data_IF_838604664390
#
_entry.id   IF_838604664390
#
_cell.length_a   1.000
_cell.length_b   1.000
_cell.length_c   1.000
_cell.angle_alpha   90.00
_cell.angle_beta   90.00
_cell.angle_gamma   90.00
#
_symmetry.space_group_name_H-M   'P 1'
#
loop_
_entity.id
_entity.type
_entity.pdbx_description
1 polymer ?
#
# COMPACT_ATOMS: atom_id res chain seq x y z
N UNK A 1 -15.05 24.97 -0.56
CA UNK A 1 -14.53 26.08 -1.42
C UNK A 1 -12.77 26.19 -0.77
N UNK A 2 -12.42 25.42 -2.21
CA UNK A 2 -10.78 25.03 -2.16
C UNK A 2 -10.75 26.92 -2.57
N UNK A 3 -9.60 27.49 -1.94
CA UNK A 3 -9.32 28.98 -1.24
C UNK A 3 -7.72 28.88 -1.62
N UNK A 4 -7.42 27.89 -2.45
CA UNK A 4 -5.78 28.87 -3.63
C UNK A 4 -6.06 27.95 -4.82
N UNK A 5 -5.91 28.46 -5.84
CA UNK A 5 -5.34 27.93 -6.40
C UNK A 5 -3.78 28.02 -7.07
N UNK A 6 -2.91 27.51 -6.70
CA UNK A 6 -1.58 27.18 -6.49
C UNK A 6 -0.98 27.03 -8.42
N UNK A 7 -0.64 28.00 -9.42
CA UNK A 7 -0.63 27.97 -10.87
C UNK A 7 0.86 27.72 -10.81
N UNK A 8 1.79 27.15 -10.26
CA UNK A 8 3.36 26.58 -10.80
C UNK A 8 3.18 25.40 -11.26
N UNK A 9 2.77 25.15 -12.27
CA UNK A 9 3.31 24.09 -12.96
C UNK A 9 4.77 23.00 -12.41
N UNK A 10 4.62 22.28 -11.65
CA UNK A 10 5.13 21.28 -11.16
C UNK A 10 5.67 20.08 -12.05
N UNK A 11 6.54 20.92 -13.13
CA UNK A 11 7.13 19.53 -14.02
C UNK A 11 7.97 18.31 -13.78
N UNK A 12 8.09 18.23 -12.09
CA UNK A 12 8.84 16.95 -11.79
C UNK A 12 7.86 16.13 -11.08
N UNK A 13 6.59 16.55 -11.17
CA UNK A 13 5.26 15.46 -10.80
C UNK A 13 5.10 15.30 -12.06
N UNK A 14 3.90 13.49 -11.13
CA UNK A 14 3.65 13.26 -12.39
C UNK A 14 2.06 13.50 -13.00
N UNK A 15 1.63 13.73 -14.00
CA UNK A 15 1.09 13.98 -14.82
C UNK A 15 0.20 12.81 -15.16
N UNK A 16 -1.76 12.94 -14.57
CA UNK A 16 -2.47 12.27 -14.97
C UNK A 16 -3.57 12.68 -16.29
N UNK A 17 -3.89 12.17 -17.20
CA UNK A 17 -4.94 12.50 -18.04
C UNK A 17 -5.97 11.70 -18.35
N UNK A 18 -7.13 11.40 -19.12
CA UNK A 18 -8.06 10.47 -18.93
C UNK A 18 -7.60 9.53 -20.45
N UNK A 19 -6.90 10.23 -21.11
CA UNK A 19 -7.18 9.78 -22.79
C UNK A 19 -5.70 9.58 -23.19
N UNK A 20 -4.98 8.50 -23.65
CA UNK A 20 -3.48 7.88 -24.43
C UNK A 20 -3.15 9.34 -24.69
N UNK A 21 -4.21 9.74 -26.07
CA UNK A 21 -3.58 11.47 -26.61
C UNK A 21 -2.71 12.20 -25.94
N UNK A 22 -3.65 12.36 -24.87
CA UNK A 22 -3.23 13.34 -24.05
C UNK A 22 -2.05 13.14 -23.41
N UNK A 23 -1.72 12.32 -22.97
CA UNK A 23 -1.00 11.29 -22.55
C UNK A 23 0.59 11.38 -23.55
N UNK A 24 0.12 10.82 -24.63
CA UNK A 24 1.29 10.61 -25.57
C UNK A 24 1.67 12.33 -25.63
N UNK A 25 0.84 13.14 -26.29
CA UNK A 25 1.35 14.72 -26.89
C UNK A 25 2.27 15.06 -25.35
N UNK A 26 1.24 15.15 -24.42
CA UNK A 26 2.31 15.87 -23.24
C UNK A 26 3.78 15.11 -22.64
N UNK A 27 4.07 13.75 -23.11
CA UNK A 27 4.98 13.18 -23.29
C UNK A 27 6.19 13.44 -24.18
N UNK A 28 5.29 13.14 -25.24
CA UNK A 28 6.39 14.01 -26.65
C UNK A 28 6.84 15.31 -26.12
N UNK A 29 6.11 16.13 -25.77
CA UNK A 29 6.27 17.18 -25.36
C UNK A 29 7.64 17.47 -24.35
N UNK A 30 7.26 16.61 -23.35
CA UNK A 30 8.46 16.71 -22.38
C UNK A 30 9.81 16.13 -22.73
N UNK A 31 9.80 14.92 -23.92
CA UNK A 31 11.03 14.32 -24.47
C UNK A 31 11.82 15.41 -24.83
N UNK A 32 11.11 16.09 -26.15
CA UNK A 32 11.71 17.02 -26.72
C UNK A 32 12.02 18.34 -25.95
N UNK A 33 11.78 18.54 -24.97
CA UNK A 33 12.47 19.31 -24.05
C UNK A 33 13.49 19.07 -23.03
N UNK A 34 13.24 18.06 -22.34
CA UNK A 34 14.55 17.34 -21.75
C UNK A 34 15.49 16.83 -22.35
N UNK A 35 15.20 16.35 -23.63
CA UNK A 35 15.75 15.00 -24.57
C UNK A 35 17.05 15.67 -25.67
N UNK A 36 17.67 16.67 -25.82
CA UNK A 36 17.71 16.94 -27.33
C UNK A 36 18.32 15.79 -28.56
N UNK A 37 18.56 15.36 -27.89
CA UNK A 37 19.14 14.04 -28.56
C UNK A 37 17.89 12.98 -28.46
N UNK A 38 16.98 13.28 -28.43
CA UNK A 38 16.04 11.68 -28.03
C UNK A 38 16.06 10.45 -30.07
N UNK A 39 16.09 9.67 -29.77
CA UNK A 39 15.52 8.57 -30.23
C UNK A 39 14.44 8.01 -30.91
N UNK A 40 14.24 7.39 -31.90
CA UNK A 40 12.76 6.82 -32.06
C UNK A 40 13.51 5.29 -32.71
N UNK A 41 13.50 3.90 -31.58
CA UNK A 41 13.55 2.64 -31.86
C UNK A 41 12.29 2.16 -32.20
N UNK A 42 12.66 1.72 -33.64
CA UNK A 42 11.94 0.92 -34.50
C UNK A 42 11.37 -0.67 -33.62
N UNK A 43 10.75 -1.38 -33.28
CA UNK A 43 10.38 -3.10 -33.33
C UNK A 43 11.04 -3.93 -34.46
N UNK A 44 12.06 -4.51 -33.91
CA UNK A 44 12.30 -6.25 -35.02
C UNK A 44 11.07 -6.72 -34.89
N UNK A 45 10.43 -6.97 -36.14
CA UNK A 45 9.48 -8.23 -36.07
C UNK A 45 10.16 -9.14 -37.20
N UNK A 46 9.74 -10.30 -36.72
CA UNK A 46 10.47 -11.33 -37.18
C UNK A 46 9.10 -12.71 -37.76
N UNK A 47 9.42 -13.51 -39.03
CA UNK A 47 8.05 -13.70 -39.71
C UNK A 47 8.94 -15.53 -39.73
N UNK A 48 8.44 -16.41 -39.88
CA UNK A 48 8.46 -17.73 -39.74
C UNK A 48 8.51 -17.77 -41.80
N UNK A 49 9.96 -18.10 -42.47
CA UNK A 49 10.01 -18.13 -44.02
C UNK A 49 9.56 -19.15 -44.01
N UNK A 50 9.18 -19.41 -45.40
CA UNK A 50 8.76 -21.19 -46.20
C UNK A 50 9.61 -21.78 -45.83
N UNK A 51 11.00 -21.76 -45.32
CA UNK A 51 12.01 -22.68 -45.00
C UNK A 51 12.37 -23.15 -43.74
N UNK A 52 11.02 -22.50 -42.53
CA UNK A 52 10.68 -23.05 -41.17
C UNK A 52 11.78 -22.63 -40.28
N UNK A 53 12.62 -21.30 -40.96
CA UNK A 53 13.55 -20.42 -40.31
C UNK A 53 12.72 -18.87 -39.93
N UNK A 54 12.86 -18.56 -38.71
CA UNK A 54 12.44 -17.30 -38.59
C UNK A 54 13.79 -16.20 -39.03
N UNK A 55 13.20 -15.20 -39.53
CA UNK A 55 14.07 -14.46 -40.55
C UNK A 55 13.36 -13.08 -39.87
N UNK A 56 14.43 -12.05 -39.85
CA UNK A 56 14.02 -10.19 -40.07
C UNK A 56 12.84 -10.30 -41.08
N UNK A 57 11.80 -9.18 -40.49
CA UNK A 57 10.54 -9.28 -41.63
C UNK A 57 10.93 -7.68 -41.96
N UNK A 58 10.45 -7.56 -43.13
CA UNK A 58 11.06 -6.13 -43.31
C UNK A 58 9.28 -5.28 -43.39
N UNK A 59 9.81 -4.54 -42.86
CA UNK A 59 7.91 -3.70 -41.78
C UNK A 59 7.62 -4.40 -40.75
N UNK A 60 6.18 -4.28 -40.13
CA UNK A 60 5.89 -4.72 -39.14
C UNK A 60 4.57 -5.88 -39.67
N UNK A 61 4.23 -6.36 -38.67
CA UNK A 61 2.99 -7.37 -38.72
C UNK A 61 1.84 -6.77 -38.68
N UNK A 62 0.73 -6.91 -39.35
CA UNK A 62 -0.75 -5.75 -39.80
C UNK A 62 -1.21 -6.16 -38.70
N UNK A 63 -1.20 -7.45 -38.08
CA UNK A 63 -2.36 -8.24 -36.80
C UNK A 63 -1.43 -8.21 -36.19
N UNK A 64 -1.50 -7.99 -34.86
CA UNK A 64 -0.58 -7.82 -33.97
C UNK A 64 -1.59 -8.32 -32.47
N UNK A 65 -1.52 -8.97 -31.61
CA UNK A 65 -2.15 -9.95 -30.77
C UNK A 65 -1.45 -9.71 -29.08
N UNK A 66 -2.16 -9.77 -28.13
CA UNK A 66 -1.34 -10.14 -27.17
C UNK A 66 0.22 -9.86 -26.42
N UNK A 67 0.21 -9.15 -26.98
CA UNK A 67 1.88 -7.87 -26.38
C UNK A 67 1.56 -6.50 -26.02
N UNK A 68 2.54 -6.19 -25.26
CA UNK A 68 2.66 -4.88 -24.50
C UNK A 68 4.20 -4.39 -25.41
N UNK A 69 4.58 -4.99 -26.21
CA UNK A 69 5.72 -4.24 -27.68
C UNK A 69 5.29 -3.25 -28.18
N UNK A 70 5.71 -2.13 -28.27
CA UNK A 70 4.81 -1.08 -29.02
C UNK A 70 6.23 -1.73 -30.48
N UNK A 71 5.46 -0.81 -31.54
CA UNK A 71 6.03 -1.13 -33.05
C UNK A 71 7.37 0.19 -32.68
N UNK A 72 6.54 1.38 -32.11
CA UNK A 72 7.80 2.31 -31.84
C UNK A 72 7.99 3.04 -30.21
N UNK A 73 9.36 3.15 -29.82
CA UNK A 73 9.56 3.77 -28.87
C UNK A 73 10.53 5.05 -28.84
N UNK A 74 9.82 6.33 -27.95
CA UNK A 74 10.73 7.18 -28.07
C UNK A 74 11.34 7.59 -26.96
N UNK A 75 12.87 7.62 -26.80
CA UNK A 75 13.64 7.38 -25.63
C UNK A 75 14.95 8.22 -26.08
N UNK A 76 15.49 8.71 -24.86
CA UNK A 76 16.82 9.90 -24.82
C UNK A 76 17.08 10.00 -23.98
N UNK A 77 18.15 9.89 -23.00
CA UNK A 77 18.90 9.77 -22.06
C UNK A 77 17.96 11.05 -20.67
N UNK A 78 18.18 10.80 -20.33
CA UNK A 78 17.09 11.80 -18.71
C UNK A 78 15.12 11.54 -19.20
N UNK A 79 14.91 10.66 -20.19
CA UNK A 79 13.78 10.22 -20.47
C UNK A 79 13.47 9.75 -19.28
N UNK A 80 11.96 9.87 -18.90
CA UNK A 80 11.13 9.18 -17.26
C UNK A 80 10.81 7.77 -18.61
N UNK A 81 10.52 6.89 -18.10
CA UNK A 81 10.18 5.74 -18.97
C UNK A 81 8.82 4.67 -17.55
N UNK A 82 8.31 3.67 -17.67
CA UNK A 82 7.37 3.48 -17.24
C UNK A 82 7.90 1.91 -17.87
N UNK A 83 7.78 0.56 -17.16
CA UNK A 83 7.87 -0.77 -17.67
C UNK A 83 6.34 -1.04 -17.80
N UNK A 84 6.15 -1.98 -18.92
CA UNK A 84 4.86 -2.63 -19.54
C UNK A 84 4.61 -3.94 -19.14
N UNK A 85 6.14 -4.68 -18.17
CA UNK A 85 5.56 -5.76 -18.42
C UNK A 85 6.62 -6.16 -17.43
N UNK A 86 5.93 -7.43 -16.72
CA UNK A 86 6.55 -8.23 -15.79
C UNK A 86 7.93 -8.91 -15.27
N UNK A 87 9.26 -8.64 -15.77
CA UNK A 87 10.82 -9.22 -16.29
C UNK A 87 11.09 -10.01 -14.94
N UNK A 88 11.17 -9.62 -14.19
CA UNK A 88 11.62 -10.05 -13.05
C UNK A 88 10.81 -9.75 -11.73
N UNK A 89 9.55 -10.88 -11.48
CA UNK A 89 8.93 -10.59 -10.03
C UNK A 89 9.37 -10.32 -8.83
N UNK A 90 10.49 -11.42 -8.76
CA UNK A 90 11.60 -11.59 -7.44
C UNK A 90 12.14 -10.37 -7.20
N UNK A 91 12.95 -9.77 -8.12
CA UNK A 91 13.43 -8.21 -7.98
C UNK A 91 13.16 -6.91 -8.11
N UNK A 92 11.34 -6.99 -8.46
CA UNK A 92 10.83 -5.65 -8.05
C UNK A 92 10.41 -5.47 -9.75
N UNK A 93 10.85 -5.91 -10.92
CA UNK A 93 11.19 -5.59 -12.41
C UNK A 93 9.69 -5.93 -12.92
N UNK A 94 8.79 -5.00 -12.49
CA UNK A 94 6.67 -5.18 -12.75
C UNK A 94 6.48 -4.37 -13.68
N UNK A 95 5.52 -4.25 -14.58
CA UNK A 95 4.87 -3.47 -14.94
C UNK A 95 4.22 -2.84 -13.84
N UNK A 96 4.34 -1.32 -14.38
CA UNK A 96 4.45 -0.06 -13.29
C UNK A 96 5.88 0.36 -12.84
N UNK A 97 6.60 -0.19 -13.08
CA UNK A 97 8.04 0.62 -12.60
C UNK A 97 8.84 1.83 -13.20
N UNK A 98 8.45 2.45 -12.05
CA UNK A 98 8.93 4.14 -13.31
C UNK A 98 10.52 4.19 -13.09
N UNK A 99 11.46 4.90 -14.13
CA UNK A 99 12.33 5.14 -13.81
C UNK A 99 13.11 6.33 -14.65
N UNK A 100 13.93 6.44 -14.61
CA UNK A 100 15.19 7.33 -15.85
C UNK A 100 15.51 6.61 -16.40
N UNK A 101 16.23 6.90 -17.95
CA UNK A 101 17.09 6.52 -18.51
C UNK A 101 18.59 7.28 -18.21
N UNK A 102 19.34 6.21 -17.98
CA UNK A 102 21.15 6.99 -17.59
C UNK A 102 21.58 7.29 -18.85
N UNK A 103 21.30 6.02 -19.48
CA UNK A 103 22.07 5.52 -20.69
C UNK A 103 21.70 5.22 -21.70
N UNK A 104 22.19 4.78 -23.23
CA UNK A 104 21.90 3.58 -23.78
C UNK A 104 23.47 3.15 -24.54
N UNK A 105 23.29 1.80 -24.51
CA UNK A 105 24.54 1.32 -25.21
C UNK A 105 24.16 0.48 -26.30
N UNK A 106 25.07 1.23 -27.53
CA UNK A 106 25.16 0.27 -28.66
C UNK A 106 25.70 -1.02 -29.25
N UNK A 107 25.04 -1.74 -30.25
CA UNK A 107 25.83 -2.81 -30.00
C UNK A 107 27.09 -2.80 -30.50
N UNK A 108 28.00 -3.77 -30.49
CA UNK A 108 29.81 -3.50 -30.83
C UNK A 108 30.00 -3.72 -31.71
N UNK A 109 30.70 -2.79 -32.74
CA UNK A 109 30.88 -2.65 -33.86
C UNK A 109 31.37 -3.25 -35.02
N UNK A 110 31.62 -5.39 -34.39
CA UNK A 110 32.01 -6.41 -35.05
C UNK A 110 30.82 -6.69 -35.76
N UNK A 111 29.60 -6.57 -35.20
CA UNK A 111 28.88 -7.36 -36.08
C UNK A 111 28.03 -6.90 -37.38
N UNK A 112 28.36 -7.94 -38.00
CA UNK A 112 27.71 -7.15 -39.69
C UNK A 112 26.28 -6.58 -39.96
N UNK A 113 25.60 -6.63 -38.75
CA UNK A 113 24.21 -6.14 -38.32
C UNK A 113 24.30 -4.57 -37.73
N UNK A 114 24.95 -3.44 -37.98
CA UNK A 114 25.53 -2.09 -37.95
C UNK A 114 24.17 -1.18 -38.35
N UNK A 115 22.65 -1.69 -36.88
CA UNK A 115 21.76 -0.56 -37.04
C UNK A 115 21.72 -0.35 -35.53
N UNK A 116 22.61 0.80 -35.75
CA UNK A 116 23.05 2.14 -34.85
C UNK A 116 21.61 2.46 -34.56
N UNK A 117 20.33 2.23 -34.22
CA UNK A 117 18.89 2.54 -34.43
C UNK A 117 18.03 1.81 -33.39
N UNK A 118 18.78 0.23 -33.01
CA UNK A 118 18.59 -0.32 -32.06
C UNK A 118 19.70 -0.54 -31.09
N UNK A 119 19.71 0.08 -29.88
CA UNK A 119 20.71 0.07 -28.65
C UNK A 119 20.60 -1.77 -28.60
N UNK A 120 21.86 -2.29 -27.89
CA UNK A 120 21.87 -3.20 -27.66
C UNK A 120 21.34 -3.66 -26.10
N UNK A 121 21.43 -2.25 -24.88
CA UNK A 121 20.65 -2.37 -24.04
C UNK A 121 20.47 -0.77 -22.99
N UNK A 122 19.53 -0.62 -22.78
CA UNK A 122 19.15 0.67 -21.89
C UNK A 122 18.69 0.51 -20.53
N UNK A 123 20.26 1.69 -19.88
CA UNK A 123 20.33 1.66 -18.82
C UNK A 123 19.73 2.78 -17.79
N UNK A 124 18.75 1.78 -16.87
CA UNK A 124 18.13 3.17 -16.17
C UNK A 124 18.39 3.34 -14.77
N UNK A 125 18.02 4.65 -13.70
CA UNK A 125 17.52 4.63 -12.54
C UNK A 125 16.45 4.75 -12.69
N UNK A 126 15.98 3.04 -11.86
CA UNK A 126 14.32 3.30 -11.09
C UNK A 126 14.19 4.48 -10.00
N UNK A 127 13.04 4.61 -9.54
CA UNK A 127 12.71 5.58 -8.44
C UNK A 127 12.81 4.83 -7.49
N UNK A 128 12.01 3.46 -7.30
CA UNK A 128 12.16 3.08 -5.87
C UNK A 128 13.26 2.19 -6.00
N UNK A 129 14.13 2.10 -4.34
CA UNK A 129 15.59 1.45 -4.62
C UNK A 129 15.47 0.25 -4.39
N UNK A 130 14.35 -0.39 -4.05
CA UNK A 130 13.83 -1.69 -3.90
C UNK A 130 14.28 -2.63 -5.00
N UNK A 131 13.88 -1.86 -6.38
CA UNK A 131 13.50 -2.68 -7.92
C UNK A 131 14.98 -2.87 -8.08
N UNK A 132 15.23 -3.59 -8.60
CA UNK A 132 16.86 -4.50 -9.30
C UNK A 132 17.77 -4.44 -8.35
N UNK A 133 17.31 -5.08 -6.94
CA UNK A 133 18.27 -4.98 -5.80
C UNK A 133 19.56 -5.98 -6.55
N UNK A 134 19.21 -7.34 -6.45
CA UNK A 134 20.14 -8.55 -7.11
C UNK A 134 20.57 -8.37 -8.40
N UNK A 135 19.98 -7.56 -9.57
CA UNK A 135 20.76 -7.62 -10.66
C UNK A 135 21.83 -6.32 -10.75
N UNK A 136 21.46 -5.45 -9.63
CA UNK A 136 22.55 -3.91 -8.94
C UNK A 136 23.80 -4.76 -8.39
N UNK A 137 23.48 -5.23 -7.44
CA UNK A 137 24.80 -6.11 -6.39
C UNK A 137 25.29 -6.43 -7.62
N UNK A 138 25.08 -7.23 -8.66
CA UNK A 138 25.93 -8.04 -9.88
C UNK A 138 27.26 -6.82 -10.70
N UNK A 139 26.01 -5.97 -11.15
CA UNK A 139 26.70 -5.14 -12.38
C UNK A 139 27.41 -4.28 -11.67
N UNK A 140 27.04 -3.72 -10.08
CA UNK A 140 27.90 -2.21 -9.64
C UNK A 140 27.73 -1.36 -10.57
N UNK A 141 26.84 -0.91 -11.15
CA UNK A 141 26.61 0.36 -12.49
C UNK A 141 26.54 1.09 -11.71
N UNK A 142 27.21 2.31 -11.89
CA UNK A 142 26.16 3.93 -11.00
C UNK A 142 26.27 4.62 -11.99
N UNK A 143 25.52 6.17 -12.30
CA UNK A 143 25.60 7.08 -13.40
C UNK A 143 26.23 8.02 -12.60
N UNK A 144 26.69 9.17 -13.57
CA UNK A 144 27.08 10.58 -12.79
C UNK A 144 26.91 11.20 -11.60
N UNK A 145 25.01 10.91 -11.76
CA UNK A 145 24.77 11.23 -10.06
C UNK A 145 24.67 10.10 -9.08
N UNK A 146 25.38 9.49 -9.40
CA UNK A 146 25.31 8.29 -8.22
C UNK A 146 24.37 7.32 -7.94
N UNK A 147 23.19 7.33 -8.90
CA UNK A 147 22.09 6.47 -8.69
C UNK A 147 22.71 4.74 -9.41
N UNK A 148 21.55 4.39 -8.81
CA UNK A 148 22.20 3.00 -9.41
C UNK A 148 21.38 2.16 -10.36
N UNK A 149 22.27 1.71 -11.32
CA UNK A 149 21.86 1.44 -12.61
C UNK A 149 21.46 0.10 -12.98
N UNK A 150 20.19 -0.18 -13.61
CA UNK A 150 19.64 -1.38 -13.72
C UNK A 150 19.90 -1.31 -15.63
N UNK A 151 20.11 -2.87 -15.94
CA UNK A 151 20.42 -3.07 -17.26
C UNK A 151 19.39 -3.12 -18.10
N UNK A 152 18.36 -2.48 -18.43
CA UNK A 152 16.68 -3.18 -19.74
C UNK A 152 17.87 -3.67 -20.80
N UNK A 153 17.31 -5.41 -21.06
CA UNK A 153 17.39 -5.79 -22.85
C UNK A 153 16.33 -6.05 -23.33
N UNK A 154 16.21 -5.94 -24.48
CA UNK A 154 14.67 -5.79 -25.44
C UNK A 154 14.23 -7.26 -24.92
N UNK A 155 13.13 -7.54 -24.92
CA UNK A 155 12.13 -8.49 -24.90
C UNK A 155 11.55 -8.90 -26.04
N UNK A 156 11.39 -10.47 -26.15
CA UNK A 156 10.75 -10.98 -27.80
C UNK A 156 9.61 -11.85 -27.26
N UNK A 157 8.35 -11.27 -27.92
CA UNK A 157 7.17 -11.50 -27.43
C UNK A 157 6.46 -12.46 -29.21
N UNK A 158 5.78 -13.29 -28.98
CA UNK A 158 5.02 -14.00 -30.17
C UNK A 158 4.03 -12.91 -30.35
N UNK A 159 3.46 -13.06 -31.69
CA UNK A 159 2.19 -11.23 -31.75
C UNK A 159 1.81 -11.82 -32.74
N UNK A 160 2.03 -13.02 -33.42
CA UNK A 160 0.68 -13.42 -34.50
C UNK A 160 0.58 -14.61 -34.21
N UNK A 161 -0.26 -15.63 -34.70
CA UNK A 161 -1.03 -16.88 -34.34
C UNK A 161 -0.45 -18.11 -34.88
N UNK A 162 0.74 -17.51 -36.11
CA UNK A 162 1.70 -18.14 -37.12
C UNK A 162 2.77 -18.22 -36.50
N UNK A 163 3.38 -17.82 -35.20
CA UNK A 163 4.42 -17.56 -34.67
C UNK A 163 5.54 -16.63 -35.04
N UNK A 164 4.61 -15.42 -35.65
CA UNK A 164 5.41 -14.35 -35.70
C UNK A 164 6.14 -13.50 -34.43
N UNK A 165 7.06 -13.28 -34.26
CA UNK A 165 7.88 -12.55 -33.01
C UNK A 165 7.93 -11.19 -33.06
N UNK A 166 8.39 -10.42 -32.05
CA UNK A 166 8.64 -9.34 -31.95
C UNK A 166 9.22 -8.63 -30.78
N UNK A 167 10.82 -8.24 -31.21
CA UNK A 167 11.31 -7.84 -30.33
C UNK A 167 11.49 -5.89 -29.96
N UNK A 168 11.59 -5.69 -28.86
CA UNK A 168 11.46 -4.06 -28.46
C UNK A 168 11.56 -4.20 -26.57
N UNK A 169 11.80 -3.21 -26.18
CA UNK A 169 12.29 -2.95 -24.96
C UNK A 169 10.50 -2.80 -24.53
N UNK A 170 10.43 -3.40 -23.35
CA UNK A 170 8.62 -3.18 -22.77
C UNK A 170 8.83 -1.69 -22.03
N UNK A 171 8.78 -0.97 -22.59
CA UNK A 171 8.66 0.75 -21.62
C UNK A 171 8.15 1.74 -22.38
N UNK A 172 7.88 2.69 -22.30
CA UNK A 172 6.99 3.40 -22.39
C UNK A 172 7.04 5.15 -21.77
N UNK A 173 7.09 6.14 -22.25
CA UNK A 173 7.22 7.39 -21.67
C UNK A 173 6.33 7.72 -20.72
N UNK A 174 6.51 8.35 -19.41
CA UNK A 174 6.12 8.31 -18.46
C UNK A 174 6.10 9.28 -17.69
N UNK A 175 6.74 10.77 -18.13
CA UNK A 175 5.84 12.06 -17.54
C UNK A 175 4.64 12.70 -16.85
N UNK A 176 3.77 12.02 -18.45
CA UNK A 176 2.48 11.54 -17.99
C UNK A 176 1.78 10.03 -18.10
N UNK A 177 1.00 9.85 -17.41
CA UNK A 177 0.10 8.28 -17.86
C UNK A 177 -1.53 8.62 -17.65
N UNK A 178 -2.06 8.11 -18.11
CA UNK A 178 -3.76 7.35 -18.25
C UNK A 178 -4.17 7.44 -16.51
N UNK A 179 -5.81 7.82 -16.34
CA UNK A 179 -5.93 7.25 -15.02
C UNK A 179 -6.49 6.35 -14.76
N UNK A 180 -6.14 5.18 -15.23
CA UNK A 180 -6.32 3.43 -15.70
C UNK A 180 -5.50 3.18 -15.36
N UNK A 181 -3.97 3.49 -15.87
CA UNK A 181 -2.98 2.97 -15.60
C UNK A 181 -2.30 3.05 -14.22
N UNK A 182 -2.76 4.56 -13.62
CA UNK A 182 -1.93 4.72 -12.16
C UNK A 182 -3.27 4.76 -10.86
N UNK A 183 -4.31 3.56 -11.28
CA UNK A 183 -5.42 3.65 -10.63
C UNK A 183 -4.88 2.46 -9.00
N UNK A 184 -4.10 2.28 -9.27
CA UNK A 184 -3.36 1.10 -7.68
C UNK A 184 -2.08 1.65 -7.23
N UNK A 185 -1.52 3.49 -7.94
CA UNK A 185 -0.39 3.72 -7.06
C UNK A 185 -0.71 4.49 -6.06
N UNK A 186 0.12 4.57 -5.41
CA UNK A 186 0.23 6.09 -4.34
C UNK A 186 1.36 6.54 -4.85
N UNK A 187 1.17 7.70 -4.70
CA UNK A 187 2.03 8.82 -5.39
C UNK A 187 2.43 10.30 -4.60
N UNK A 188 3.09 11.05 -4.40
CA UNK A 188 2.89 12.12 -3.12
C UNK A 188 3.11 13.00 -4.33
N UNK A 189 3.47 12.79 -5.20
CA UNK A 189 2.83 14.37 -6.05
C UNK A 189 2.26 14.81 -7.57
N UNK A 190 0.93 14.81 -7.39
CA UNK A 190 0.64 14.44 -9.00
C UNK A 190 -0.48 15.66 -9.46
N UNK A 191 -0.30 16.02 -11.16
CA UNK A 191 -1.18 16.95 -11.52
C UNK A 191 -2.14 16.24 -12.52
N UNK A 192 -3.14 16.43 -12.08
CA UNK A 192 -4.63 15.75 -12.88
C UNK A 192 -5.35 16.55 -13.42
N UNK A 193 -5.96 16.66 -14.98
CA UNK A 193 -6.45 16.93 -15.44
C UNK A 193 -7.67 16.22 -15.46
N UNK A 194 -8.58 17.59 -15.65
CA UNK A 194 -9.98 17.06 -16.22
C UNK A 194 -10.98 17.22 -17.42
N UNK A 195 -10.36 17.67 -17.88
CA UNK A 195 -10.63 18.36 -19.66
C UNK A 195 -11.47 17.17 -20.29
N UNK A 196 -10.98 15.87 -20.19
CA UNK A 196 -11.68 14.72 -21.01
C UNK A 196 -11.97 13.46 -20.50
N UNK A 197 -12.14 13.93 -19.00
CA UNK A 197 -12.57 12.54 -18.24
C UNK A 197 -14.16 12.33 -18.94
N UNK A 198 -14.41 11.48 -18.75
CA UNK A 198 -15.45 10.77 -19.84
C UNK A 198 -15.94 9.57 -19.18
N UNK A 199 -15.52 8.82 -17.84
CA UNK A 199 -16.23 7.80 -17.36
C UNK A 199 -16.41 8.31 -15.76
N UNK A 200 -17.64 7.28 -15.08
CA UNK A 200 -18.03 8.06 -13.35
C UNK A 200 -16.87 7.04 -12.64
N UNK A 201 -16.64 7.80 -11.75
CA UNK A 201 -15.50 7.56 -10.61
C UNK A 201 -13.90 7.83 -11.10
N UNK A 202 -13.92 8.45 -12.71
CA UNK A 202 -12.35 8.48 -13.08
C UNK A 202 -11.99 9.38 -11.95
N UNK A 203 -12.41 10.60 -12.30
CA UNK A 203 -11.93 11.95 -10.98
C UNK A 203 -11.60 10.92 -9.56
N UNK A 204 -12.52 10.62 -8.84
CA UNK A 204 -12.39 9.95 -7.66
C UNK A 204 -11.08 9.04 -7.57
N UNK A 205 -10.82 7.86 -8.47
CA UNK A 205 -9.93 7.45 -9.05
C UNK A 205 -8.47 7.72 -8.88
N UNK A 206 -8.60 9.62 -10.00
CA UNK A 206 -7.38 10.10 -10.36
C UNK A 206 -7.16 10.65 -8.40
N UNK A 207 -8.48 11.19 -7.42
CA UNK A 207 -7.73 12.45 -6.72
C UNK A 207 -7.33 11.35 -5.78
N UNK A 208 -7.40 9.73 -5.43
CA UNK A 208 -7.40 8.88 -4.22
C UNK A 208 -6.14 8.63 -4.45
N UNK A 209 -5.46 8.62 -5.49
CA UNK A 209 -3.61 8.36 -5.75
C UNK A 209 -2.75 9.16 -4.52
N UNK A 210 -2.84 10.60 -4.39
CA UNK A 210 -2.48 11.36 -3.29
C UNK A 210 -2.54 10.87 -1.78
N UNK A 211 -1.42 11.03 -1.38
CA UNK A 211 -1.81 11.11 0.06
C UNK A 211 -1.97 11.90 1.01
N UNK A 212 -1.72 13.40 0.56
CA UNK A 212 -1.80 14.18 1.56
C UNK A 212 -2.43 15.53 0.27
N UNK A 213 -3.46 16.63 0.68
CA UNK A 213 -3.83 17.32 -0.27
C UNK A 213 -2.88 18.61 -1.07
N UNK A 214 -1.20 18.79 0.07
CA UNK A 214 -0.55 19.55 -0.57
C UNK A 214 0.22 19.12 -2.18
N UNK A 215 0.07 17.78 -2.05
CA UNK A 215 0.45 16.75 -3.39
C UNK A 215 -0.34 16.74 -4.52
N UNK A 216 -1.41 17.57 -4.44
CA UNK A 216 -2.23 17.16 -5.40
C UNK A 216 -2.65 18.75 -6.42
N UNK A 217 -2.17 18.79 -7.58
CA UNK A 217 -2.63 19.98 -8.52
C UNK A 217 -4.11 19.26 -9.39
N UNK A 218 -4.51 20.10 -9.54
CA UNK A 218 -5.74 20.26 -10.49
C UNK A 218 -6.00 21.09 -11.57
N UNK A 219 -5.96 20.72 -13.33
CA UNK A 219 -5.65 21.57 -14.09
C UNK A 219 -7.63 21.27 -14.60
N UNK A 220 -8.11 22.53 -15.09
CA UNK A 220 -8.63 21.98 -16.25
C UNK A 220 -10.23 21.87 -15.30
N UNK A 221 -10.50 22.32 -14.39
CA UNK A 221 -11.56 21.55 -13.29
C UNK A 221 -12.38 22.09 -13.91
N UNK A 222 -13.48 20.69 -13.67
CA UNK A 222 -14.92 20.77 -14.46
C UNK A 222 -15.68 19.92 -13.74
N UNK A 223 -16.78 20.70 -12.73
CA UNK A 223 -17.74 19.96 -11.59
C UNK A 223 -18.07 18.95 -11.83
N UNK A 224 -19.05 18.85 -13.40
CA UNK A 224 -19.59 17.97 -14.25
C UNK A 224 -19.30 16.94 -14.66
N UNK A 225 -17.83 16.75 -14.27
CA UNK A 225 -16.96 15.50 -14.16
C UNK A 225 -16.89 15.08 -13.62
N UNK A 226 -17.02 15.25 -12.20
CA UNK A 226 -17.76 14.14 -10.60
C UNK A 226 -19.15 14.02 -10.80
N UNK A 227 -18.64 12.43 -11.19
CA UNK A 227 -19.84 11.92 -11.09
C UNK A 227 -19.94 10.58 -10.75
N UNK A 228 -20.88 10.07 -10.27
CA UNK A 228 -20.87 8.56 -9.50
C UNK A 228 -22.12 7.88 -10.34
N UNK A 229 -21.75 6.32 -11.05
CA UNK A 229 -22.86 5.37 -11.71
C UNK A 229 -23.86 5.08 -10.19
N UNK A 230 -25.60 6.15 -10.68
CA UNK A 230 -26.00 5.78 -9.86
C UNK A 230 -26.56 3.92 -9.76
N UNK A 231 -26.16 3.44 -10.08
CA UNK A 231 -25.99 1.37 -9.74
C UNK A 231 -25.40 1.27 -8.76
N UNK A 232 -24.02 2.15 -8.52
CA UNK A 232 -23.26 1.84 -7.52
C UNK A 232 -23.76 2.44 -5.96
N UNK A 233 -24.02 3.83 -6.11
CA UNK A 233 -24.61 4.17 -5.01
C UNK A 233 -26.04 3.06 -4.31
N UNK A 234 -27.02 2.33 -5.37
CA UNK A 234 -27.97 1.78 -5.39
C UNK A 234 -26.78 0.21 -4.53
N UNK A 235 -26.24 -0.30 -5.18
CA UNK A 235 -25.22 -1.41 -4.57
C UNK A 235 -24.77 -1.16 -3.45
N UNK A 236 -24.45 0.17 -2.60
CA UNK A 236 -23.54 0.62 -1.46
C UNK A 236 -24.41 0.86 -0.48
N UNK A 237 -26.06 0.99 -0.64
CA UNK A 237 -26.96 0.84 0.26
C UNK A 237 -27.88 -0.17 0.43
N UNK A 238 -27.40 -1.39 -0.29
CA UNK A 238 -27.48 -2.77 -0.20
C UNK A 238 -26.85 -3.40 0.39
N UNK A 239 -25.68 -2.88 0.47
CA UNK A 239 -24.33 -3.70 1.45
C UNK A 239 -24.79 -3.91 2.76
N UNK A 240 -24.87 -4.85 3.45
CA UNK A 240 -24.81 -4.92 4.87
C UNK A 240 -23.76 -4.09 5.54
N UNK A 241 -23.92 -3.60 6.76
CA UNK A 241 -22.89 -3.24 7.31
C UNK A 241 -22.36 -4.23 7.82
N UNK A 242 -20.86 -3.62 7.94
CA UNK A 242 -19.73 -4.75 8.76
C UNK A 242 -19.99 -4.81 9.92
N UNK A 243 -20.66 -4.01 10.80
CA UNK A 243 -21.37 -4.14 12.39
C UNK A 243 -23.07 -3.79 12.13
N UNK A 244 -23.53 -4.73 12.54
CA UNK A 244 -25.03 -4.50 12.31
C UNK A 244 -25.60 -3.50 13.91
N UNK A 245 -26.37 -2.71 13.27
CA UNK A 245 -26.46 -1.86 14.55
C UNK A 245 -27.21 -2.78 15.39
N UNK A 246 -27.45 -2.52 16.63
CA UNK A 246 -27.99 -3.28 17.92
C UNK A 246 -29.21 -3.23 16.92
N UNK A 247 -29.94 -4.42 16.80
CA UNK A 247 -31.14 -4.98 16.92
C UNK A 247 -31.53 -4.78 18.55
N UNK A 248 -32.91 -4.02 18.89
CA UNK A 248 -33.00 -4.27 20.53
C UNK A 248 -33.11 -5.47 20.39
N UNK A 249 -32.46 -6.24 20.99
CA UNK A 249 -32.64 -7.92 21.33
C UNK A 249 -33.53 -7.72 22.96
N UNK A 250 -34.40 -8.01 22.58
CA UNK A 250 -35.87 -7.68 23.35
C UNK A 250 -34.99 -8.17 24.66
N UNK A 251 -34.77 -7.33 26.12
CA UNK A 251 -34.85 -7.51 27.09
C UNK A 251 -34.71 -8.76 27.45
N UNK A 252 -33.35 -9.10 27.64
CA UNK A 252 -32.80 -10.20 28.29
C UNK A 252 -32.48 -9.43 29.56
N UNK A 253 -33.50 -8.32 30.20
CA UNK A 253 -32.65 -8.36 32.22
C UNK A 253 -32.47 -9.47 32.60
N UNK A 254 -31.09 -10.03 32.45
CA UNK A 254 -30.36 -10.75 33.37
C UNK A 254 -29.01 -11.53 33.40
N UNK A 255 -28.89 -11.15 31.72
CA UNK A 255 -27.80 -11.25 31.15
C UNK A 255 -26.63 -10.56 31.94
N UNK A 256 -25.34 -11.19 32.21
CA UNK A 256 -23.73 -9.88 32.70
C UNK A 256 -23.03 -9.90 31.43
N UNK A 257 -22.79 -8.85 30.81
CA UNK A 257 -22.52 -8.05 29.53
C UNK A 257 -20.68 -8.03 29.34
N UNK A 258 -19.82 -8.85 28.93
CA UNK A 258 -18.50 -8.38 28.69
C UNK A 258 -18.09 -8.22 27.44
N UNK A 259 -17.13 -7.06 27.20
CA UNK A 259 -17.00 -7.01 26.05
C UNK A 259 -15.50 -6.86 26.28
N UNK A 260 -14.78 -7.73 24.96
CA UNK A 260 -13.02 -7.44 24.34
C UNK A 260 -12.64 -7.00 23.46
N UNK A 261 -12.06 -5.83 23.54
CA UNK A 261 -11.72 -5.21 22.30
C UNK A 261 -10.22 -5.09 22.06
N UNK A 262 -9.65 -4.86 21.57
CA UNK A 262 -8.05 -4.66 20.68
C UNK A 262 -8.40 -3.00 20.65
N UNK A 263 -7.64 -1.77 21.51
CA UNK A 263 -8.09 -0.86 20.79
C UNK A 263 -6.60 -0.10 20.13
N UNK A 264 -5.59 -0.76 20.03
CA UNK A 264 -4.20 -0.19 19.57
C UNK A 264 -4.03 1.45 20.12
N UNK A 265 -4.37 1.82 21.27
CA UNK A 265 -3.91 2.62 21.79
C UNK A 265 -5.01 3.67 22.50
N UNK A 266 -5.17 3.25 23.41
CA UNK A 266 -6.80 4.05 24.31
C UNK A 266 -6.67 5.16 24.20
N UNK A 267 -5.59 5.84 24.32
CA UNK A 267 -5.18 7.75 23.68
C UNK A 267 -6.42 8.13 22.65
N UNK A 268 -5.63 7.59 21.76
CA UNK A 268 -5.72 7.61 20.22
C UNK A 268 -7.46 7.33 19.92
N UNK A 269 -7.75 6.52 20.04
CA UNK A 269 -9.32 5.98 20.11
C UNK A 269 -10.25 6.09 21.32
N UNK A 270 -10.11 6.68 22.37
CA UNK A 270 -10.96 6.84 23.33
C UNK A 270 -12.08 7.73 22.88
N UNK A 271 -12.76 8.79 21.59
CA UNK A 271 -13.79 9.06 20.88
C UNK A 271 -14.60 8.01 20.44
N UNK A 272 -14.02 7.12 19.96
CA UNK A 272 -14.41 5.66 19.39
C UNK A 272 -15.15 4.93 20.57
N UNK A 273 -14.38 4.51 21.71
CA UNK A 273 -14.95 4.30 22.59
C UNK A 273 -16.07 4.58 23.07
N UNK A 274 -15.98 5.84 23.76
CA UNK A 274 -16.71 6.65 24.35
C UNK A 274 -18.29 6.82 23.34
N UNK A 275 -17.95 6.96 22.33
CA UNK A 275 -19.43 7.15 21.58
C UNK A 275 -20.09 5.54 20.88
N UNK A 276 -18.92 4.58 21.29
CA UNK A 276 -19.61 3.22 21.48
C UNK A 276 -21.13 2.70 21.58
N UNK A 277 -22.10 2.70 21.11
CA UNK A 277 -23.39 2.22 22.21
C UNK A 277 -23.00 0.91 22.79
N UNK A 278 -22.48 0.17 22.16
CA UNK A 278 -22.32 -1.65 22.67
C UNK A 278 -21.73 -1.29 24.38
N UNK A 279 -20.81 -0.49 23.75
CA UNK A 279 -19.45 -0.36 24.54
C UNK A 279 -20.34 0.01 26.34
N UNK A 280 -20.83 1.20 26.02
CA UNK A 280 -21.47 1.93 27.02
C UNK A 280 -22.53 1.19 27.60
N UNK A 281 -23.64 -0.04 26.89
CA UNK A 281 -24.33 -0.63 27.76
C UNK A 281 -23.54 -2.12 28.03
N UNK A 282 -22.55 -2.01 27.88
CA UNK A 282 -21.77 -3.50 28.56
C UNK A 282 -21.34 -3.22 30.27
N UNK A 283 -21.47 -4.25 30.77
CA UNK A 283 -21.51 -4.14 31.98
C UNK A 283 -19.60 -4.29 32.44
N UNK A 284 -18.92 -4.90 31.76
CA UNK A 284 -17.40 -5.00 32.03
C UNK A 284 -17.15 -4.62 30.63
N UNK A 285 -16.23 -3.71 30.11
CA UNK A 285 -15.68 -3.55 29.44
C UNK A 285 -13.70 -3.83 28.93
N UNK A 286 -13.57 -4.84 28.43
CA UNK A 286 -11.80 -5.23 28.63
C UNK A 286 -11.14 -4.99 27.49
N UNK A 287 -9.71 -4.07 27.71
CA UNK A 287 -9.47 -3.76 26.46
C UNK A 287 -7.62 -4.23 26.65
N UNK A 288 -7.12 -4.65 25.38
CA UNK A 288 -6.21 -5.17 24.62
C UNK A 288 -5.42 -3.85 24.80
N UNK A 289 -4.45 -3.99 24.68
CA UNK A 289 -3.30 -3.08 23.79
C UNK A 289 -3.29 -1.53 23.89
N UNK A 290 -4.11 -1.27 25.15
CA UNK A 290 -4.05 -0.09 25.63
C UNK A 290 -3.03 1.24 25.76
N UNK A 291 -1.82 0.26 25.03
CA UNK A 291 -0.67 1.18 25.43
C UNK A 291 -0.46 2.89 26.51
N UNK A 292 -1.04 2.39 27.32
CA UNK A 292 -0.62 3.11 28.80
C UNK A 292 0.68 3.34 29.56
N UNK A 293 1.26 3.79 29.62
CA UNK A 293 2.59 3.49 30.32
C UNK A 293 2.35 3.37 32.23
N UNK A 294 3.42 3.12 32.82
CA UNK A 294 3.18 3.25 34.18
C UNK A 294 2.95 4.49 35.23
N UNK A 295 3.72 5.68 34.00
CA UNK A 295 3.73 6.62 34.45
C UNK A 295 2.49 7.67 34.07
N UNK A 296 2.13 7.15 33.17
CA UNK A 296 0.44 7.77 32.90
C UNK A 296 -0.06 8.04 33.96
N UNK A 297 -0.44 9.78 34.46
CA UNK A 297 -1.24 10.50 35.31
C UNK A 297 -2.69 9.36 35.74
N UNK A 298 -3.10 9.92 36.44
CA UNK A 298 -4.75 8.75 37.04
C UNK A 298 -5.63 10.08 36.49
N UNK A 299 -5.64 10.15 35.62
CA UNK A 299 -6.86 10.38 34.65
C UNK A 299 -6.85 9.62 33.35
N UNK A 300 -6.88 8.06 33.73
CA UNK A 300 -7.61 7.17 32.33
C UNK A 300 -8.56 7.95 32.00
N UNK A 301 -8.98 7.92 30.57
CA UNK A 301 -10.18 8.38 29.73
C UNK A 301 -11.19 8.09 30.50
N UNK A 302 -11.85 8.77 31.34
CA UNK A 302 -13.20 8.63 31.85
C UNK A 302 -14.43 8.44 31.12
N UNK A 303 -14.88 7.18 31.26
CA UNK A 303 -15.66 6.85 30.86
C UNK A 303 -17.05 6.96 31.74
N UNK A 304 -18.38 7.45 31.28
CA UNK A 304 -19.43 7.93 32.63
C UNK A 304 -19.84 6.60 32.94
N UNK A 305 -20.17 6.57 34.27
CA UNK A 305 -20.05 5.25 34.71
C UNK A 305 -20.11 4.15 35.27
N UNK A 306 -18.46 4.04 34.37
CA UNK A 306 -17.12 3.17 34.78
C UNK A 306 -16.15 3.02 35.76
N UNK A 307 -15.72 2.64 36.15
CA UNK A 307 -14.21 3.06 37.13
C UNK A 307 -13.16 1.91 35.96
N UNK A 308 -12.06 2.49 35.63
CA UNK A 308 -10.72 1.94 35.10
C UNK A 308 -9.93 1.29 35.83
N UNK A 309 -9.27 0.38 35.18
CA UNK A 309 -8.16 -0.52 35.60
C UNK A 309 -7.28 -0.68 34.66
N UNK A 310 -5.97 -0.56 34.63
CA UNK A 310 -4.88 -1.03 33.81
C UNK A 310 -3.32 -1.89 34.34
N UNK A 311 -2.86 -2.17 33.56
CA UNK A 311 -1.52 -2.83 33.61
C UNK A 311 -0.92 -2.80 32.43
N UNK A 312 -0.30 -1.87 32.59
CA UNK A 312 0.87 -1.31 31.68
C UNK A 312 1.72 -2.87 31.23
N UNK A 313 2.37 -2.95 29.42
CA UNK A 313 3.06 -3.76 29.29
C UNK A 313 4.11 -4.32 30.12
N UNK A 314 5.09 -2.88 30.58
CA UNK A 314 6.40 -2.70 30.98
C UNK A 314 6.27 -3.21 32.76
N UNK A 315 4.61 -2.96 33.34
CA UNK A 315 4.55 -3.57 34.80
C UNK A 315 3.84 -5.18 34.69
N UNK A 316 3.78 -5.89 33.32
CA UNK A 316 3.19 -7.31 33.20
C UNK A 316 4.42 -7.96 33.19
N UNK A 317 5.59 -7.74 32.97
CA UNK A 317 7.05 -8.44 32.80
C UNK A 317 7.89 -8.47 33.59
N UNK A 318 8.58 -9.48 34.43
CA UNK A 318 9.99 -8.88 35.39
C UNK A 318 11.19 -9.11 34.21
N UNK A 319 12.44 -9.18 35.27
CA UNK A 319 13.64 -9.38 34.35
C UNK A 319 14.13 -10.34 34.20
N UNK A 320 13.65 -11.71 34.52
CA UNK A 320 14.72 -13.07 35.02
C UNK A 320 14.70 -13.92 33.58
N UNK A 321 13.94 -13.70 32.81
CA UNK A 321 14.45 -14.29 31.19
C UNK A 321 14.85 -12.85 30.35
N UNK A 322 15.57 -13.29 29.46
CA UNK A 322 15.77 -11.60 27.73
C UNK A 322 14.97 -11.98 27.45
N UNK A 323 13.62 -12.54 27.06
CA UNK A 323 12.55 -12.55 26.09
C UNK A 323 11.68 -12.09 27.32
N UNK A 324 11.50 -12.51 28.69
CA UNK A 324 10.40 -11.24 28.95
C UNK A 324 11.02 -9.85 29.56
N UNK A 325 12.84 -9.06 29.84
CA UNK A 325 13.42 -8.55 29.77
C UNK A 325 12.30 -7.85 28.18
N UNK A 326 13.31 -7.87 27.39
CA UNK A 326 12.37 -7.56 26.18
C UNK A 326 10.96 -7.25 25.56
N UNK A 327 10.44 -8.30 26.21
CA UNK A 327 8.73 -7.84 26.58
C UNK A 327 8.38 -6.83 27.02
N UNK A 328 9.03 -6.53 28.50
CA UNK A 328 9.07 -5.53 29.48
C UNK A 328 9.55 -4.28 28.52
N UNK A 329 10.48 -3.82 28.02
CA UNK A 329 11.01 -3.01 27.47
C UNK A 329 10.42 -2.36 26.24
N UNK A 330 9.09 -3.80 25.39
CA UNK A 330 9.03 -3.39 24.18
C UNK A 330 7.45 -2.56 24.01
N UNK A 331 7.55 -1.80 22.98
CA UNK A 331 6.07 -0.58 23.03
C UNK A 331 5.34 -1.16 22.23
N UNK A 332 3.85 -0.48 22.97
CA UNK A 332 2.74 -1.27 22.40
C UNK A 332 1.88 -2.44 23.34
N UNK A 333 1.21 -1.82 24.29
CA UNK A 333 0.64 -3.14 24.94
C UNK A 333 0.13 -3.14 26.20
N UNK A 334 -0.30 -3.71 27.25
CA UNK A 334 -1.10 -3.48 28.36
C UNK A 334 -2.12 -3.71 27.65
N UNK A 335 -2.99 -3.97 29.07
CA UNK A 335 -4.39 -4.16 29.17
C UNK A 335 -5.13 -3.64 30.62
N UNK A 336 -6.64 -3.42 30.04
CA UNK A 336 -7.49 -2.26 30.67
C UNK A 336 -9.20 -2.91 30.95
N UNK A 337 -9.20 -2.74 32.25
CA UNK A 337 -10.94 -2.92 32.56
C UNK A 337 -11.50 -1.69 32.42
N UNK A 338 -12.89 -1.09 31.84
CA UNK A 338 -13.72 -0.50 32.61
C UNK A 338 -15.08 -1.28 33.10
N UNK A 339 -15.39 -1.36 34.27
CA UNK A 339 -16.57 -1.57 34.44
C UNK A 339 -17.65 -0.98 35.67
N UNK A 340 -18.63 -1.47 35.04
CA UNK A 340 -19.73 -0.82 35.18
C UNK A 340 -19.87 -0.42 37.04
N UNK A 341 -20.60 0.90 37.69
CA UNK A 341 -20.29 1.09 38.80
C UNK A 341 -21.43 0.86 39.78
N UNK A 342 -22.62 0.41 38.77
CA UNK A 342 -23.20 0.05 39.01
C UNK A 342 -23.76 -1.59 39.42
N UNK A 343 -22.60 -2.32 39.40
CA UNK A 343 -22.17 -4.04 39.20
C UNK A 343 -21.01 -4.44 40.10
N UNK A 344 -21.32 -5.19 41.27
CA UNK A 344 -20.50 -5.91 42.29
C UNK A 344 -18.88 -6.86 41.84
N UNK A 345 -18.33 -6.31 41.10
CA UNK A 345 -16.77 -6.27 39.96
C UNK A 345 -15.89 -6.22 41.14
N UNK A 346 -15.10 -7.02 41.47
CA UNK A 346 -13.81 -6.67 42.38
C UNK A 346 -12.73 -7.28 41.45
N UNK A 347 -11.61 -5.94 41.31
CA UNK A 347 -10.36 -6.25 40.38
C UNK A 347 -9.41 -7.17 41.71
N UNK A 348 -8.73 -8.16 41.26
CA UNK A 348 -7.80 -8.65 41.92
C UNK A 348 -6.58 -8.27 42.26
N UNK A 349 -5.98 -8.09 43.04
CA UNK A 349 -4.35 -7.38 43.01
C UNK A 349 -3.61 -7.99 41.86
N UNK A 350 -3.73 -7.01 40.70
CA UNK A 350 -2.08 -7.71 40.09
C UNK A 350 -1.01 -8.27 40.23
N UNK A 351 -0.63 -9.32 39.86
CA UNK A 351 0.98 -9.83 40.53
C UNK A 351 1.34 -9.74 38.50
N UNK A 352 2.79 -10.06 38.59
CA UNK A 352 3.41 -9.99 38.04
C UNK A 352 3.50 -11.92 37.58
N UNK A 353 2.56 -12.16 36.10
CA UNK A 353 2.12 -13.35 36.17
C UNK A 353 3.48 -13.47 34.62
N UNK A 354 4.26 -12.61 34.49
CA UNK A 354 4.96 -12.95 33.19
C UNK A 354 3.82 -12.97 31.92
N UNK A 355 2.66 -12.28 32.17
CA UNK A 355 1.38 -12.63 31.55
C UNK A 355 1.11 -11.10 31.07
N UNK A 356 0.24 -10.44 30.04
CA UNK A 356 -0.34 -9.40 30.36
C UNK A 356 -1.41 -9.60 30.54
N UNK A 357 -2.08 -9.35 32.01
CA UNK A 357 -3.31 -9.33 32.34
C UNK A 357 -4.17 -8.77 33.32
N UNK A 358 -5.33 -8.53 33.40
CA UNK A 358 -6.13 -8.21 34.32
C UNK A 358 -6.98 -9.32 35.23
N UNK A 359 -7.00 -9.73 36.24
CA UNK A 359 -8.17 -10.79 36.49
C UNK A 359 -9.27 -9.97 37.35
N UNK A 360 -10.85 -10.50 37.31
CA UNK A 360 -11.20 -9.52 38.03
C UNK A 360 -13.04 -10.67 38.51
N UNK A 361 -13.49 -10.54 39.86
CA UNK A 361 -14.37 -11.60 39.97
C UNK A 361 -16.13 -10.69 40.38
N UNK A 362 -16.84 -11.34 39.15
CA UNK A 362 -18.28 -10.64 39.66
C UNK A 362 -19.07 -11.42 40.56
N UNK A 363 -18.96 -10.31 41.78
CA UNK A 363 -20.21 -11.30 42.78
C UNK A 363 -21.33 -12.00 42.65
N UNK A 364 -22.32 -10.96 41.50
CA UNK A 364 -23.32 -11.37 41.78
C UNK A 364 -24.00 -12.95 40.51
N UNK A 365 -22.73 -13.16 39.58
CA UNK A 365 -22.87 -14.28 39.21
C UNK A 365 -21.88 -15.15 39.45
N UNK A 366 -21.08 -14.62 40.44
CA UNK A 366 -20.01 -16.03 40.58
C UNK A 366 -19.07 -16.03 39.57
N UNK A 367 -18.56 -15.00 38.62
CA UNK A 367 -18.09 -15.49 37.70
C UNK A 367 -15.84 -15.13 37.65
N UNK A 368 -15.77 -15.50 37.76
CA UNK A 368 -13.77 -15.04 37.54
C UNK A 368 -13.92 -14.85 35.94
N UNK A 369 -13.14 -13.74 35.79
CA UNK A 369 -12.27 -13.80 34.61
C UNK A 369 -10.94 -12.79 34.08
N UNK A 370 -10.05 -12.97 33.45
CA UNK A 370 -9.09 -12.27 32.85
C UNK A 370 -9.40 -12.30 31.94
N UNK A 371 -8.72 -10.26 31.45
CA UNK A 371 -8.49 -10.44 29.86
C UNK A 371 -6.81 -10.37 30.07
N UNK A 372 -5.86 -10.94 28.94
CA UNK A 372 -5.70 -11.61 28.76
C UNK A 372 -4.77 -11.31 27.19
N UNK A 373 -3.54 -10.47 27.10
CA UNK A 373 -3.04 -10.19 25.74
C UNK A 373 -1.70 -10.79 25.59
N UNK A 374 -1.73 -11.25 24.26
CA UNK A 374 -0.40 -12.26 24.15
C UNK A 374 0.69 -11.13 22.86
N UNK A 375 1.72 -10.76 22.92
CA UNK A 375 2.48 -9.86 21.81
C UNK A 375 2.49 -10.99 21.04
N UNK A 376 2.47 -10.91 19.71
CA UNK A 376 3.10 -11.83 18.62
C UNK A 376 4.97 -12.01 18.93
N UNK A 377 5.63 -10.95 19.57
CA UNK A 377 7.11 -11.51 20.01
C UNK A 377 6.87 -12.28 20.87
N UNK A 378 5.71 -12.91 21.93
CA UNK A 378 6.06 -13.72 22.97
C UNK A 378 5.93 -15.37 22.56
N UNK A 379 6.67 -15.84 22.59
CA UNK A 379 7.02 -17.31 21.76
C UNK A 379 5.39 -18.24 22.87
N UNK A 380 5.11 -19.02 21.87
CA UNK A 380 3.91 -19.71 22.21
C UNK A 380 3.87 -21.04 22.89
N UNK A 381 5.25 -21.33 23.30
CA UNK A 381 5.53 -22.45 24.30
C UNK A 381 5.67 -21.72 25.58
N UNK A 382 6.27 -20.75 25.39
CA UNK A 382 6.42 -19.43 27.40
C UNK A 382 5.58 -19.38 27.67
N UNK A 383 4.75 -18.57 26.95
CA UNK A 383 3.73 -18.59 27.30
C UNK A 383 2.24 -19.01 27.52
N UNK A 384 2.24 -20.30 26.77
CA UNK A 384 1.53 -21.10 27.60
C UNK A 384 1.90 -21.89 28.51
N UNK A 385 3.49 -21.87 29.09
CA UNK A 385 3.10 -22.44 30.27
C UNK A 385 3.28 -21.51 31.75
N UNK A 386 3.12 -20.41 31.27
CA UNK A 386 2.91 -18.93 32.16
C UNK A 386 1.38 -19.23 32.47
N UNK A 387 0.89 -19.25 31.21
CA UNK A 387 -1.20 -19.08 31.26
C UNK A 387 -1.56 -20.65 32.11
N UNK A 388 -0.73 -21.31 31.98
CA UNK A 388 -1.51 -22.80 33.08
C UNK A 388 -1.13 -22.04 34.53
N UNK A 389 0.19 -20.99 34.87
CA UNK A 389 0.05 -20.85 35.99
C UNK A 389 -0.78 -19.70 36.50
N UNK A 390 -1.55 -18.80 35.63
CA UNK A 390 -2.67 -18.14 36.10
C UNK A 390 -3.91 -18.77 35.46
N UNK A 391 -4.22 -20.15 35.19
CA UNK A 391 -5.70 -21.01 35.36
C UNK A 391 -5.38 -21.48 36.40
N UNK A 392 -4.22 -22.31 36.91
CA UNK A 392 -4.54 -22.82 38.12
C UNK A 392 -4.28 -21.65 39.28
N UNK A 393 -4.64 -20.46 39.38
CA UNK A 393 -4.13 -19.52 40.54
C UNK A 393 -6.15 -19.40 40.60
N UNK A 394 -6.76 -19.21 39.13
CA UNK A 394 -8.06 -18.73 38.84
C UNK A 394 -9.03 -19.97 39.35
N UNK A 395 -8.31 -21.04 39.07
CA UNK A 395 -9.35 -22.56 39.53
C UNK A 395 -9.40 -22.59 40.49
#
# INVERSE_FOLDING_TARGET
MLKSCETEEDNDALHIYATNKEVDEYNLKNLNVTCPESVTIEARDKSNAETGRLQLKDGHHHRVYNTCLQKYIHVGIRARIMLLKNIDVSDGLVNGAFGTIAKMVDANQDSEANDKNFPASIHVAFDDPKVSQKQRAKTRTIDPEGRMITILEPEEENVTLNGGLRRQYPTRLAWACTIHKVQSLTIERVVVSLSKVFSSGQVYVALSLVTCLSGLTIKDFKESAIYCNAKVSEATGKMQPFIPPLSSTNNTQSAFTIILHNTQSLKAHFPDVQTNTHMNNADCICLTETWLGVDDPPQPPCLTGFLFTHVSRGGSYDSTHPQLQHLKQDYHGGVGIYHSLTKDVLIWPTKCYNIECLIFHVKTINLTAAVVYRPASYPVAMFCQHLKQLIDLID
#
